data_IF_286255101362
#
_entry.id   IF_286255101362
#
_cell.length_a   1.000
_cell.length_b   1.000
_cell.length_c   1.000
_cell.angle_alpha   90.00
_cell.angle_beta   90.00
_cell.angle_gamma   90.00
#
_symmetry.space_group_name_H-M   'P 1'
#
loop_
_entity.id
_entity.type
_entity.pdbx_description
1 polymer ?
#
# COMPACT_ATOMS: atom_id res chain seq x y z
N UNK A 1 -31.32 13.35 -36.26
CA UNK A 1 -30.66 14.25 -37.00
C UNK A 1 -30.26 15.57 -36.09
N UNK A 2 -29.27 15.42 -35.77
CA UNK A 2 -28.37 16.82 -35.28
C UNK A 2 -27.51 16.27 -34.20
N UNK A 3 -26.35 16.56 -34.54
CA UNK A 3 -24.80 15.93 -33.75
C UNK A 3 -24.62 16.83 -32.82
N UNK A 4 -24.73 16.29 -31.38
CA UNK A 4 -24.23 17.26 -30.50
C UNK A 4 -22.63 16.93 -29.98
N UNK A 5 -21.75 17.99 -30.97
CA UNK A 5 -20.31 17.39 -31.12
C UNK A 5 -19.56 18.22 -29.40
N UNK A 6 -19.31 17.07 -28.68
CA UNK A 6 -18.66 16.95 -27.61
C UNK A 6 -17.13 17.87 -27.56
N UNK A 7 -16.82 18.76 -27.05
CA UNK A 7 -15.92 19.87 -27.05
C UNK A 7 -15.01 18.84 -25.93
N UNK A 8 -14.09 18.28 -26.71
CA UNK A 8 -12.74 17.21 -26.16
C UNK A 8 -12.12 18.71 -26.11
N UNK A 9 -12.39 19.24 -24.15
CA UNK A 9 -11.05 19.81 -23.97
C UNK A 9 -9.91 18.70 -24.13
N UNK A 10 -8.76 18.92 -24.90
CA UNK A 10 -7.50 18.55 -25.23
C UNK A 10 -6.79 19.11 -24.10
N UNK A 11 -6.81 18.60 -22.98
CA UNK A 11 -5.43 18.99 -21.94
C UNK A 11 -4.57 18.01 -23.29
N UNK A 12 -3.61 19.03 -23.44
CA UNK A 12 -2.06 18.85 -23.29
C UNK A 12 -1.67 17.78 -22.51
N UNK A 13 -0.81 16.73 -22.63
CA UNK A 13 -0.72 15.60 -21.51
C UNK A 13 1.07 16.76 -20.97
N UNK A 14 0.59 16.83 -19.42
CA UNK A 14 1.81 17.65 -19.31
C UNK A 14 3.10 16.70 -19.07
N UNK A 15 4.25 16.84 -19.51
CA UNK A 15 5.74 16.33 -19.80
C UNK A 15 5.85 14.58 -18.98
N UNK A 16 5.03 14.00 -18.78
CA UNK A 16 5.32 12.93 -18.53
C UNK A 16 5.41 11.63 -19.43
N UNK A 17 5.04 12.67 -21.08
CA UNK A 17 5.83 11.75 -21.94
C UNK A 17 6.63 11.55 -22.94
N UNK A 18 7.96 11.61 -21.94
CA UNK A 18 9.37 12.04 -22.30
C UNK A 18 9.87 10.76 -21.91
N UNK A 19 9.74 9.81 -20.75
CA UNK A 19 10.39 8.88 -20.57
C UNK A 19 10.10 7.41 -20.28
N UNK A 20 8.86 6.74 -21.34
CA UNK A 20 8.91 5.69 -21.51
C UNK A 20 10.43 4.98 -21.95
N UNK A 21 11.74 5.29 -21.19
CA UNK A 21 12.97 4.10 -21.55
C UNK A 21 12.75 3.19 -20.67
N UNK A 22 12.88 1.37 -21.28
CA UNK A 22 12.82 0.75 -20.72
C UNK A 22 11.78 0.01 -19.58
N UNK A 23 10.25 0.11 -20.05
CA UNK A 23 9.85 -0.53 -19.19
C UNK A 23 8.98 0.00 -17.69
N UNK A 24 9.96 0.95 -17.29
CA UNK A 24 9.62 1.61 -15.86
C UNK A 24 9.17 2.56 -16.14
N UNK A 25 8.03 3.45 -15.03
CA UNK A 25 7.66 4.77 -14.98
C UNK A 25 8.56 5.33 -13.93
N UNK A 26 9.09 6.77 -14.96
CA UNK A 26 10.15 7.52 -13.90
C UNK A 26 9.32 8.98 -13.85
N UNK A 27 9.18 9.35 -12.68
CA UNK A 27 8.92 10.93 -12.02
C UNK A 27 9.96 11.69 -12.91
N UNK A 28 10.00 12.37 -13.89
CA UNK A 28 10.80 13.51 -13.89
C UNK A 28 10.59 14.91 -13.40
N UNK A 29 11.64 15.58 -12.37
CA UNK A 29 11.62 16.59 -11.54
C UNK A 29 11.10 17.78 -12.52
N UNK A 30 9.99 18.55 -12.68
CA UNK A 30 9.73 19.97 -13.39
C UNK A 30 10.74 20.71 -13.11
N UNK A 31 10.74 21.24 -14.40
CA UNK A 31 11.62 22.62 -14.61
C UNK A 31 11.39 24.21 -14.42
N UNK A 32 9.83 24.22 -13.96
CA UNK A 32 9.14 25.63 -14.11
C UNK A 32 7.67 25.60 -13.65
N UNK A 33 7.11 26.24 -12.60
CA UNK A 33 5.78 26.48 -12.59
C UNK A 33 4.55 25.67 -13.29
N UNK A 34 4.63 25.54 -14.42
CA UNK A 34 3.95 25.34 -15.72
C UNK A 34 3.67 23.72 -15.48
N UNK A 35 4.84 23.39 -15.83
CA UNK A 35 5.30 21.89 -15.41
C UNK A 35 4.79 21.34 -14.33
N UNK A 36 4.34 22.07 -13.25
CA UNK A 36 4.35 20.84 -11.69
C UNK A 36 2.75 21.21 -11.82
N UNK A 37 2.14 21.80 -12.69
CA UNK A 37 0.58 21.40 -13.27
C UNK A 37 -0.28 22.33 -11.78
N UNK A 38 0.38 22.89 -11.30
CA UNK A 38 -0.25 23.72 -9.95
C UNK A 38 -0.36 24.87 -10.17
N UNK A 39 -1.08 25.80 -9.81
CA UNK A 39 -1.19 27.55 -9.87
C UNK A 39 -0.28 28.37 -9.28
N UNK A 40 0.32 29.12 -9.55
CA UNK A 40 1.51 30.04 -8.71
C UNK A 40 1.00 30.19 -7.26
N UNK A 41 -0.43 30.78 -7.15
CA UNK A 41 -1.00 31.21 -5.63
C UNK A 41 -1.12 29.64 -4.88
N UNK A 42 -1.26 28.78 -5.34
CA UNK A 42 -1.22 27.40 -4.79
C UNK A 42 0.15 26.97 -4.10
N UNK A 43 1.14 27.39 -4.87
CA UNK A 43 2.57 27.13 -4.17
C UNK A 43 3.29 28.56 -3.34
N UNK A 44 3.15 29.60 -3.48
CA UNK A 44 2.83 30.85 -3.06
C UNK A 44 2.29 30.63 -1.66
N UNK A 45 1.23 30.19 -1.73
CA UNK A 45 0.92 29.46 -0.19
C UNK A 45 1.00 28.72 0.47
N UNK A 46 1.46 27.59 -0.59
CA UNK A 46 2.82 26.71 0.37
C UNK A 46 3.78 27.05 0.76
N UNK A 47 4.56 27.66 -0.20
CA UNK A 47 5.83 28.48 0.44
C UNK A 47 5.54 28.94 1.77
N UNK A 48 4.44 30.07 2.11
CA UNK A 48 4.05 30.90 3.23
C UNK A 48 3.97 29.25 4.09
N UNK A 49 3.41 28.90 3.78
CA UNK A 49 2.82 27.85 5.51
C UNK A 49 4.08 27.05 5.55
N UNK A 50 4.73 26.92 4.81
CA UNK A 50 5.98 26.06 4.95
C UNK A 50 7.33 27.21 6.33
N UNK A 51 7.29 28.15 5.63
CA UNK A 51 7.81 29.15 6.67
C UNK A 51 7.21 29.47 7.55
N UNK A 52 6.14 29.67 7.43
CA UNK A 52 5.49 29.78 8.88
C UNK A 52 5.28 28.68 10.11
N UNK A 53 5.43 27.46 9.78
CA UNK A 53 5.65 26.30 10.72
C UNK A 53 7.29 26.30 10.90
N UNK A 54 8.30 26.76 9.76
CA UNK A 54 9.24 26.18 10.14
C UNK A 54 10.19 27.64 10.63
N UNK A 55 9.50 28.69 11.32
CA UNK A 55 10.52 30.33 11.36
C UNK A 55 11.47 30.48 10.56
N UNK A 56 12.60 30.63 10.61
CA UNK A 56 13.27 30.81 9.91
C UNK A 56 14.12 28.89 8.96
N UNK A 57 14.05 29.74 7.55
CA UNK A 57 14.28 28.46 7.12
C UNK A 57 14.80 28.59 5.46
N UNK A 58 16.29 27.94 5.21
CA UNK A 58 16.92 28.15 3.57
C UNK A 58 15.89 27.92 2.40
N UNK A 59 16.00 28.71 1.71
CA UNK A 59 15.31 28.34 0.18
C UNK A 59 15.26 26.71 -0.44
N UNK A 60 16.73 26.18 0.16
CA UNK A 60 16.75 24.85 -0.17
C UNK A 60 15.73 23.47 0.43
N UNK A 61 15.78 24.75 1.94
CA UNK A 61 15.53 23.38 2.83
C UNK A 61 13.69 23.72 2.62
N UNK A 62 13.19 24.91 2.25
CA UNK A 62 11.93 25.39 1.75
C UNK A 62 11.50 23.73 0.46
N UNK A 63 12.50 24.19 -0.64
CA UNK A 63 12.21 23.34 -1.59
C UNK A 63 12.14 21.77 -0.88
N UNK A 64 12.79 20.99 -0.63
CA UNK A 64 13.35 19.68 -0.01
C UNK A 64 12.10 19.46 0.95
N UNK A 65 10.85 20.31 1.82
CA UNK A 65 9.92 20.35 2.26
C UNK A 65 8.98 19.97 1.22
N UNK A 66 8.98 20.94 0.12
CA UNK A 66 7.71 21.71 -0.56
C UNK A 66 7.64 20.58 -1.80
N UNK A 67 9.46 19.71 -1.72
CA UNK A 67 9.24 18.90 -3.22
C UNK A 67 9.85 19.19 -4.18
N UNK A 68 9.73 20.12 -4.61
CA UNK A 68 9.67 21.03 -5.50
C UNK A 68 11.18 21.72 -5.65
N UNK A 69 11.22 21.76 -6.80
CA UNK A 69 13.24 21.71 -7.42
C UNK A 69 13.28 23.66 -7.09
N UNK A 70 14.70 23.57 -6.39
CA UNK A 70 14.74 25.04 -6.13
C UNK A 70 14.86 25.94 -7.34
N UNK A 71 15.48 25.74 -8.42
CA UNK A 71 14.84 26.79 -9.66
C UNK A 71 13.40 27.21 -9.86
N UNK A 72 12.51 26.06 -9.03
CA UNK A 72 11.42 26.15 -9.48
C UNK A 72 10.55 27.63 -8.60
N UNK A 73 10.97 27.31 -7.42
CA UNK A 73 10.65 28.43 -6.45
C UNK A 73 11.24 29.65 -5.83
N UNK A 74 12.64 29.72 -6.34
CA UNK A 74 13.48 30.68 -6.47
C UNK A 74 12.90 32.04 -7.07
N UNK A 75 12.30 32.58 -8.85
CA UNK A 75 11.70 32.96 -8.64
C UNK A 75 10.52 33.97 -7.85
N UNK A 76 9.93 32.33 -7.57
CA UNK A 76 8.47 32.57 -6.15
C UNK A 76 8.61 33.40 -4.96
N UNK A 77 9.56 32.83 -4.71
CA UNK A 77 9.97 33.55 -3.18
C UNK A 77 10.85 35.20 -3.74
N UNK A 78 11.42 35.22 -4.93
CA UNK A 78 11.68 36.68 -5.16
C UNK A 78 10.64 37.43 -5.25
N UNK A 79 9.29 37.03 -5.70
CA UNK A 79 7.97 37.94 -5.86
C UNK A 79 7.43 38.12 -4.80
N UNK A 80 7.60 37.26 -3.29
CA UNK A 80 7.01 37.24 -2.28
C UNK A 80 7.85 38.06 -1.54
N UNK A 81 9.21 38.17 -1.35
CA UNK A 81 10.03 39.26 -0.88
C UNK A 81 9.57 40.56 -1.66
N UNK A 82 9.61 40.57 -3.19
CA UNK A 82 8.97 42.00 -3.36
C UNK A 82 7.80 42.72 -3.24
N UNK A 83 7.27 41.78 -2.81
CA UNK A 83 5.61 42.02 -2.30
C UNK A 83 5.74 42.07 -0.65
N UNK A 84 6.81 42.20 0.29
CA UNK A 84 7.41 42.24 1.31
C UNK A 84 6.18 41.45 2.12
N UNK A 85 6.06 39.96 1.65
CA UNK A 85 5.96 38.91 2.24
C UNK A 85 7.05 37.81 3.63
N UNK A 86 8.24 38.14 2.58
CA UNK A 86 9.02 37.28 2.57
C UNK A 86 10.49 38.38 2.70
N UNK A 87 11.52 38.00 3.63
CA UNK A 87 12.47 38.99 4.03
C UNK A 87 13.54 37.97 4.56
N UNK A 88 15.08 38.28 4.09
CA UNK A 88 15.78 37.65 4.00
C UNK A 88 16.29 38.04 5.53
N UNK A 89 17.03 36.92 6.32
CA UNK A 89 17.53 37.12 7.47
C UNK A 89 19.06 36.71 6.97
N UNK A 90 19.86 36.22 6.99
CA UNK A 90 21.07 36.21 6.65
C UNK A 90 21.31 35.00 5.05
N UNK A 91 22.51 35.15 4.39
CA UNK A 91 23.23 34.52 3.58
C UNK A 91 22.54 32.71 3.69
N UNK A 92 22.43 32.05 3.02
CA UNK A 92 23.25 30.30 3.31
C UNK A 92 24.06 30.19 2.25
N UNK A 93 24.66 28.39 2.33
CA UNK A 93 25.78 28.09 1.71
C UNK A 93 25.02 28.08 0.19
N UNK A 94 25.43 27.72 -0.82
CA UNK A 94 25.46 27.99 -2.33
C UNK A 94 24.60 28.73 -3.65
N UNK A 95 24.91 29.76 -2.66
CA UNK A 95 24.15 31.22 -2.88
C UNK A 95 22.60 31.25 -2.71
N UNK A 96 22.15 30.75 -1.85
CA UNK A 96 20.98 30.88 -0.91
C UNK A 96 21.05 31.75 -0.19
N UNK A 97 20.18 32.49 0.62
CA UNK A 97 19.56 32.87 2.04
C UNK A 97 18.52 32.20 2.57
N UNK A 98 18.37 32.45 3.97
CA UNK A 98 17.29 32.35 5.13
C UNK A 98 16.44 33.04 5.23
N UNK A 99 14.88 32.92 4.92
CA UNK A 99 13.96 33.60 5.09
C UNK A 99 13.21 33.20 6.17
N UNK A 100 12.40 34.81 6.48
CA UNK A 100 11.31 34.61 7.23
C UNK A 100 10.10 35.17 7.24
N UNK A 101 9.01 35.35 7.40
CA UNK A 101 7.80 35.98 7.63
C UNK A 101 7.91 37.19 7.85
N UNK A 102 7.43 38.29 6.79
CA UNK A 102 7.40 39.63 7.48
C UNK A 102 6.09 39.62 8.19
N UNK A 103 5.42 40.50 9.08
CA UNK A 103 4.24 40.40 9.61
C UNK A 103 3.00 40.50 8.76
N UNK A 104 2.85 41.12 7.61
CA UNK A 104 1.83 40.50 6.34
C UNK A 104 2.10 39.42 5.87
N UNK A 105 3.05 38.47 6.19
CA UNK A 105 3.77 37.64 5.38
C UNK A 105 3.04 36.22 6.57
N UNK A 106 3.36 36.59 7.76
CA UNK A 106 2.59 35.92 8.66
C UNK A 106 1.04 36.04 8.90
N UNK A 107 0.40 37.23 8.68
CA UNK A 107 -1.15 36.97 8.57
C UNK A 107 -1.93 36.36 7.13
N UNK A 108 -0.95 36.78 6.23
CA UNK A 108 -0.93 35.91 4.99
C UNK A 108 -1.21 34.63 4.86
N UNK A 109 0.14 33.99 5.80
CA UNK A 109 -0.08 32.50 6.07
C UNK A 109 -0.96 31.75 6.88
N UNK A 110 -1.38 32.53 7.77
CA UNK A 110 -2.25 32.38 8.86
C UNK A 110 -3.35 31.56 7.86
N UNK A 111 -3.80 33.13 7.38
CA UNK A 111 -5.06 33.27 6.38
C UNK A 111 -5.10 31.43 5.22
N UNK A 112 -3.87 31.43 4.78
CA UNK A 112 -3.96 30.06 3.70
C UNK A 112 -4.49 28.92 4.70
N UNK A 113 -3.05 28.79 5.95
CA UNK A 113 -3.63 27.56 6.78
C UNK A 113 -5.36 27.05 7.23
N UNK A 114 -5.61 28.37 7.59
CA UNK A 114 -7.64 28.28 8.05
C UNK A 114 -8.08 27.72 6.56
N UNK A 115 -7.42 28.18 5.81
CA UNK A 115 -8.00 27.82 4.45
C UNK A 115 -7.57 25.66 3.74
N UNK A 116 -6.53 25.74 4.41
CA UNK A 116 -6.10 24.26 4.22
C UNK A 116 -4.88 24.39 4.87
N UNK A 117 -5.03 23.36 5.60
CA UNK A 117 -3.60 22.90 6.73
C UNK A 117 -2.56 22.19 6.35
N UNK A 118 -2.94 21.48 4.92
CA UNK A 118 -1.88 20.92 4.40
C UNK A 118 -0.67 21.48 4.51
N UNK A 119 0.57 20.81 4.78
CA UNK A 119 2.02 21.48 4.44
C UNK A 119 2.79 20.26 4.43
N UNK A 120 3.53 20.08 3.52
CA UNK A 120 4.83 18.48 2.79
C UNK A 120 4.76 18.72 1.68
N UNK A 121 4.90 18.18 0.74
CA UNK A 121 5.59 18.02 -0.50
C UNK A 121 4.55 18.20 -1.42
N UNK A 122 4.85 19.23 -2.30
CA UNK A 122 3.47 19.48 -3.05
C UNK A 122 2.85 18.63 -3.83
N UNK A 123 1.42 18.59 -4.16
CA UNK A 123 0.51 18.24 -4.88
C UNK A 123 1.04 17.36 -6.48
N UNK A 124 0.31 16.76 -6.78
CA UNK A 124 0.83 16.69 -8.06
C UNK A 124 -0.90 16.46 -9.00
N UNK A 125 -0.46 16.70 -10.23
CA UNK A 125 -2.33 16.67 -10.83
C UNK A 125 -2.89 15.26 -11.02
N UNK A 126 -4.31 15.01 -10.66
CA UNK A 126 -4.74 13.95 -10.87
C UNK A 126 -4.48 12.90 -11.99
N UNK A 127 -4.30 13.50 -13.30
CA UNK A 127 -3.88 12.78 -14.61
C UNK A 127 -2.63 12.50 -14.35
N UNK A 128 -1.54 12.88 -13.91
CA UNK A 128 0.16 12.71 -13.52
C UNK A 128 -0.42 11.55 -12.64
N UNK A 129 -1.11 11.37 -11.98
CA UNK A 129 -1.38 10.05 -10.95
C UNK A 129 -2.53 8.80 -11.65
N UNK A 130 -2.90 9.35 -12.54
CA UNK A 130 -3.84 7.92 -13.18
C UNK A 130 -2.42 7.46 -14.43
N UNK A 131 -1.87 8.24 -15.29
CA UNK A 131 -0.67 8.06 -15.84
C UNK A 131 0.39 7.08 -15.44
N UNK A 132 0.58 7.51 -14.17
CA UNK A 132 1.52 6.47 -13.34
C UNK A 132 1.01 5.69 -12.46
N UNK A 133 -0.42 4.91 -12.38
CA UNK A 133 -1.08 3.76 -11.87
C UNK A 133 -0.48 2.75 -13.51
N UNK A 134 -1.51 3.55 -14.51
CA UNK A 134 -1.37 2.60 -15.68
C UNK A 134 -0.57 2.13 -16.21
N UNK A 135 0.67 3.30 -16.24
CA UNK A 135 1.97 2.46 -16.79
C UNK A 135 3.00 2.07 -15.71
N UNK A 136 2.79 2.05 -14.34
CA UNK A 136 3.37 1.01 -13.43
C UNK A 136 2.54 -0.27 -13.12
N UNK A 137 1.04 -0.21 -13.97
CA UNK A 137 0.66 -1.52 -13.85
C UNK A 137 0.96 -2.46 -15.10
N UNK A 138 0.66 -1.76 -16.77
CA UNK A 138 1.31 -2.00 -17.48
C UNK A 138 2.87 -3.08 -17.71
N UNK A 139 3.47 -2.53 -17.06
CA UNK A 139 4.74 -2.91 -16.68
C UNK A 139 5.13 -4.31 -15.94
N UNK A 140 4.12 -4.92 -15.55
CA UNK A 140 4.08 -6.27 -14.89
C UNK A 140 3.91 -6.85 -15.42
N UNK A 141 5.55 -7.95 -14.95
CA UNK A 141 5.95 -8.89 -15.74
C UNK A 141 4.83 -10.09 -15.02
N UNK A 142 4.76 -11.09 -15.88
CA UNK A 142 3.94 -12.19 -15.13
C UNK A 142 4.81 -13.54 -14.47
N UNK A 143 3.79 -13.30 -13.50
CA UNK A 143 4.95 -14.33 -12.19
C UNK A 143 4.75 -15.62 -12.52
N UNK A 144 6.28 -16.40 -12.86
CA UNK A 144 6.75 -17.63 -12.78
C UNK A 144 6.62 -18.33 -11.75
N UNK A 145 6.40 -19.93 -12.23
CA UNK A 145 6.34 -21.09 -10.46
C UNK A 145 7.56 -20.70 -9.49
N UNK A 146 8.31 -20.19 -10.07
CA UNK A 146 9.97 -20.58 -9.19
C UNK A 146 9.89 -19.28 -7.81
N UNK A 147 9.14 -17.78 -8.91
CA UNK A 147 8.90 -16.45 -8.01
C UNK A 147 7.89 -16.94 -7.31
N UNK A 148 7.09 -17.39 -7.79
CA UNK A 148 5.58 -17.98 -6.52
C UNK A 148 5.65 -18.51 -5.36
N UNK A 149 7.05 -20.04 -6.06
CA UNK A 149 7.62 -20.60 -4.69
C UNK A 149 8.37 -20.26 -3.99
N UNK A 150 9.52 -19.12 -3.99
CA UNK A 150 10.58 -18.65 -3.73
C UNK A 150 9.60 -17.69 -2.57
N UNK A 151 8.55 -16.91 -2.87
CA UNK A 151 7.95 -15.85 -2.28
C UNK A 151 7.12 -17.05 -1.10
N UNK A 152 6.55 -18.50 -1.41
CA UNK A 152 5.68 -19.18 -0.36
C UNK A 152 6.73 -20.06 0.49
N UNK A 153 8.40 -20.02 -0.19
CA UNK A 153 9.27 -21.06 0.55
C UNK A 153 9.17 -21.11 2.23
N UNK A 154 8.31 -20.00 3.11
CA UNK A 154 8.07 -20.05 3.98
C UNK A 154 7.07 -20.50 4.51
N UNK A 155 6.35 -21.25 4.08
CA UNK A 155 5.29 -21.92 4.00
C UNK A 155 5.14 -22.89 2.76
N UNK A 156 4.70 -23.83 3.79
CA UNK A 156 4.78 -25.54 3.21
C UNK A 156 3.25 -25.27 2.91
N UNK A 157 3.10 -25.63 1.38
CA UNK A 157 1.84 -26.05 0.87
C UNK A 157 2.22 -27.24 0.07
N UNK A 158 1.40 -28.00 -0.72
CA UNK A 158 1.29 -28.94 -1.72
C UNK A 158 1.09 -27.71 -3.09
N UNK A 159 1.77 -28.63 -3.73
CA UNK A 159 2.03 -27.98 -5.77
C UNK A 159 1.14 -27.64 -6.45
N UNK A 160 -0.08 -28.20 -5.91
CA UNK A 160 -1.73 -28.30 -6.66
C UNK A 160 -1.96 -26.32 -6.16
N UNK A 161 -1.80 -26.24 -5.09
CA UNK A 161 -1.73 -24.91 -4.57
C UNK A 161 -1.54 -23.97 -5.14
N UNK A 162 0.05 -24.39 -5.78
CA UNK A 162 1.06 -23.56 -6.63
C UNK A 162 0.26 -22.85 -7.90
N UNK A 163 -0.13 -23.48 -8.49
CA UNK A 163 -0.59 -23.98 -9.72
C UNK A 163 -1.86 -23.07 -9.69
N UNK A 164 -2.66 -23.39 -9.17
CA UNK A 164 -4.23 -22.37 -8.61
C UNK A 164 -3.46 -20.77 -8.24
N UNK A 165 -2.30 -20.39 -7.62
CA UNK A 165 -2.28 -19.11 -7.04
C UNK A 165 -1.47 -18.60 -8.29
N UNK A 166 -1.01 -19.16 -9.24
CA UNK A 166 -0.14 -17.91 -10.16
C UNK A 166 -0.97 -17.46 -11.31
N UNK A 167 -1.75 -18.35 -11.56
CA UNK A 167 -2.44 -17.79 -12.84
C UNK A 167 -4.01 -16.52 -12.20
N UNK A 168 -4.23 -16.73 -11.15
CA UNK A 168 -4.64 -15.80 -9.98
C UNK A 168 -4.33 -14.43 -10.04
N UNK A 169 -2.85 -14.33 -9.45
CA UNK A 169 -2.00 -13.42 -9.61
C UNK A 169 -1.82 -12.97 -10.78
N UNK A 170 -1.61 -13.36 -11.63
CA UNK A 170 -1.27 -13.30 -13.34
C UNK A 170 -2.90 -12.26 -14.12
N UNK A 171 -3.66 -12.87 -13.54
CA UNK A 171 -4.88 -11.93 -13.77
C UNK A 171 -5.15 -10.91 -13.35
N UNK A 172 -4.18 -9.90 -12.24
CA UNK A 172 -4.82 -9.23 -11.89
C UNK A 172 -6.29 -8.50 -11.52
N UNK A 173 -7.16 -9.77 -11.46
CA UNK A 173 -8.43 -9.70 -11.14
C UNK A 173 -8.99 -9.93 -9.60
N UNK A 174 -9.74 -10.02 -9.19
CA UNK A 174 -10.30 -10.48 -7.59
C UNK A 174 -10.37 -12.06 -7.48
N UNK A 175 -9.73 -12.41 -6.41
CA UNK A 175 -9.63 -14.03 -5.80
C UNK A 175 -10.25 -14.51 -4.43
N UNK A 176 -10.98 -15.51 -4.27
CA UNK A 176 -10.92 -15.94 -3.37
C UNK A 176 -10.06 -16.67 -2.30
N UNK A 177 -10.04 -16.26 -1.37
CA UNK A 177 -8.76 -17.43 -0.94
C UNK A 177 -10.18 -18.20 0.27
N UNK A 178 -10.15 -18.86 0.19
CA UNK A 178 -11.21 -19.53 1.43
C UNK A 178 -11.27 -20.93 2.08
N UNK A 179 -11.81 -21.33 2.97
CA UNK A 179 -11.43 -22.78 3.58
C UNK A 179 -11.26 -22.55 5.18
N UNK A 180 -11.34 -23.47 5.95
CA UNK A 180 -11.09 -23.57 7.54
C UNK A 180 -10.17 -22.05 7.99
N UNK A 181 -10.35 -21.79 9.46
CA UNK A 181 -9.54 -20.83 10.29
C UNK A 181 -7.97 -21.64 10.65
N UNK A 182 -7.06 -20.53 10.67
CA UNK A 182 -5.75 -21.12 11.04
C UNK A 182 -5.13 -21.24 10.09
N UNK A 183 -5.51 -21.75 8.77
CA UNK A 183 -4.71 -22.41 7.66
C UNK A 183 -3.74 -21.64 6.78
N UNK A 184 -3.78 -20.23 7.58
CA UNK A 184 -2.81 -19.36 6.93
C UNK A 184 -3.26 -18.34 5.32
N UNK A 185 -4.76 -18.15 5.10
CA UNK A 185 -5.02 -17.26 4.16
C UNK A 185 -4.31 -16.00 4.15
N UNK A 186 -4.55 -15.34 5.30
CA UNK A 186 -3.83 -14.19 5.39
C UNK A 186 -2.12 -14.01 5.29
N UNK A 187 -1.71 -15.08 5.24
CA UNK A 187 -0.42 -15.33 5.09
C UNK A 187 0.16 -15.26 3.95
N UNK A 188 -0.70 -16.41 3.15
CA UNK A 188 -0.46 -16.40 1.86
C UNK A 188 -0.82 -14.89 0.80
N UNK A 189 -1.64 -14.17 1.24
CA UNK A 189 -1.71 -13.14 0.58
C UNK A 189 -0.97 -12.20 0.56
N UNK A 190 -0.44 -12.15 1.94
CA UNK A 190 0.52 -11.15 1.77
C UNK A 190 2.15 -11.27 1.50
N UNK A 191 2.26 -12.78 1.13
CA UNK A 191 3.69 -13.48 0.69
C UNK A 191 3.28 -13.49 -1.09
N UNK A 192 1.98 -12.94 -1.48
CA UNK A 192 1.29 -13.28 -3.14
C UNK A 192 1.75 -11.17 -3.48
N UNK A 193 1.52 -10.62 -2.67
CA UNK A 193 2.05 -9.42 -2.68
C UNK A 193 3.32 -8.98 -3.06
N UNK A 194 4.67 -9.80 -2.11
CA UNK A 194 5.92 -9.77 -2.54
C UNK A 194 5.77 -10.12 -3.92
N UNK A 195 5.66 -11.01 -4.69
CA UNK A 195 5.63 -11.60 -6.02
C UNK A 195 5.16 -10.58 -7.06
N UNK A 196 4.37 -9.30 -6.43
CA UNK A 196 3.95 -8.48 -7.78
C UNK A 196 5.26 -7.64 -7.98
N UNK A 197 6.54 -8.21 -7.61
CA UNK A 197 7.86 -7.27 -8.79
C UNK A 197 8.03 -6.18 -7.85
N UNK A 198 8.37 -5.36 -8.26
CA UNK A 198 9.46 -4.13 -7.66
C UNK A 198 8.64 -2.95 -7.31
N UNK A 199 9.24 -2.07 -6.83
CA UNK A 199 8.79 -1.26 -6.14
C UNK A 199 8.12 -0.17 -6.72
N UNK A 200 6.96 0.75 -6.59
CA UNK A 200 6.18 1.89 -7.07
C UNK A 200 6.75 2.93 -6.67
N UNK A 201 6.18 4.01 -7.76
CA UNK A 201 5.96 5.30 -7.26
C UNK A 201 4.69 6.04 -7.22
N UNK A 202 4.31 6.33 -5.76
CA UNK A 202 3.55 7.46 -5.73
C UNK A 202 3.48 8.72 -4.84
N UNK A 203 2.66 9.23 -5.61
CA UNK A 203 2.65 11.13 -4.82
C UNK A 203 2.24 11.29 -3.37
N UNK A 204 2.90 12.04 -3.02
CA UNK A 204 2.45 12.37 -1.78
C UNK A 204 0.84 12.69 -1.35
N UNK A 205 0.42 13.79 -2.35
CA UNK A 205 -0.78 13.79 -2.42
C UNK A 205 -1.13 14.37 -3.62
N UNK A 206 -2.30 14.39 -4.14
CA UNK A 206 -2.63 14.52 -5.47
C UNK A 206 -3.80 15.91 -5.81
N UNK A 207 -3.44 16.60 -6.49
CA UNK A 207 -4.41 17.73 -6.81
C UNK A 207 -5.74 17.99 -7.69
N UNK A 208 -6.99 17.89 -7.65
CA UNK A 208 -7.73 18.10 -8.32
C UNK A 208 -8.67 18.93 -8.19
N UNK A 209 -9.00 20.25 -9.13
CA UNK A 209 -9.78 21.40 -9.36
C UNK A 209 -10.10 22.28 -7.60
N UNK A 210 -8.86 22.30 -7.06
CA UNK A 210 -8.89 22.99 -5.96
C UNK A 210 -8.81 21.93 -4.48
N UNK A 211 -9.17 20.60 -4.84
CA UNK A 211 -9.30 19.58 -3.73
C UNK A 211 -7.82 19.04 -3.86
N UNK A 212 -7.44 18.87 -2.16
CA UNK A 212 -6.32 18.40 -2.43
C UNK A 212 -6.82 16.90 -1.86
N UNK A 213 -6.02 15.80 -2.34
CA UNK A 213 -6.07 14.35 -1.64
C UNK A 213 -5.08 14.05 -1.31
N UNK A 214 -4.90 13.76 0.30
CA UNK A 214 -3.25 13.06 0.28
C UNK A 214 -3.59 11.67 0.14
N UNK A 215 -2.54 11.17 -0.28
CA UNK A 215 -2.47 9.68 -0.90
C UNK A 215 -1.66 9.06 0.04
N UNK A 216 -0.44 9.11 0.39
CA UNK A 216 0.65 8.90 1.04
C UNK A 216 0.12 8.83 2.60
N UNK A 217 0.03 7.13 3.25
CA UNK A 217 -0.51 6.65 4.33
C UNK A 217 1.14 5.78 5.17
N UNK A 218 1.43 6.16 6.02
CA UNK A 218 2.55 5.76 6.83
C UNK A 218 1.76 4.12 7.17
N UNK A 219 0.68 4.00 7.07
CA UNK A 219 0.43 2.54 7.75
C UNK A 219 0.32 1.88 6.83
N UNK A 220 0.51 2.08 5.54
CA UNK A 220 0.77 1.15 3.92
C UNK A 220 1.58 1.04 3.18
N UNK A 221 1.97 2.45 3.06
CA UNK A 221 3.51 2.55 2.27
C UNK A 221 4.47 2.80 3.01
N UNK A 222 5.51 1.44 2.61
CA UNK A 222 6.82 1.87 3.28
C UNK A 222 7.88 2.32 2.39
N UNK A 223 8.46 3.63 2.69
CA UNK A 223 9.72 3.92 1.47
C UNK A 223 10.84 2.76 1.50
N UNK A 224 10.97 2.62 -0.05
CA UNK A 224 11.65 1.70 -0.67
C UNK A 224 13.14 2.49 -0.23
N UNK A 225 14.19 1.83 -0.01
CA UNK A 225 15.42 2.56 -0.64
C UNK A 225 15.68 2.85 -1.40
N UNK A 226 16.09 3.97 -1.56
CA UNK A 226 17.06 4.38 -2.76
C UNK A 226 17.86 4.19 -3.15
N UNK A 227 17.95 2.65 -4.39
CA UNK A 227 19.75 2.62 -4.20
C UNK A 227 20.10 3.36 -5.62
N UNK A 228 20.99 3.67 -5.27
CA UNK A 228 22.13 4.49 -6.76
C UNK A 228 22.11 3.35 -6.97
N UNK A 229 21.17 2.95 -8.00
CA UNK A 229 21.50 1.90 -9.03
C UNK A 229 22.12 2.54 -10.05
N UNK A 230 23.28 2.37 -10.52
CA UNK A 230 24.35 3.10 -11.36
C UNK A 230 25.80 2.77 -11.06
N UNK A 231 26.15 1.42 -10.35
CA UNK A 231 27.78 2.16 -9.78
C UNK A 231 28.15 0.25 -10.06
N UNK A 232 27.66 -0.06 -11.70
CA UNK A 232 28.38 -0.95 -12.26
C UNK A 232 29.58 -0.38 -12.92
N UNK A 233 30.26 -0.71 -12.22
CA UNK A 233 31.96 0.10 -12.57
C UNK A 233 32.96 -0.47 -13.37
N UNK A 234 32.26 -0.80 -14.39
CA UNK A 234 32.68 -1.17 -15.75
C UNK A 234 32.87 0.23 -17.01
N UNK A 235 32.10 1.01 -16.87
CA UNK A 235 32.48 2.00 -18.17
C UNK A 235 32.21 3.03 -17.42
N UNK A 236 33.21 4.04 -17.88
CA UNK A 236 34.01 5.21 -17.36
C UNK A 236 33.01 6.23 -17.96
N UNK A 237 30.91 6.21 -17.85
CA UNK A 237 30.45 7.20 -18.38
C UNK A 237 29.77 7.70 -16.58
N UNK A 238 30.50 8.67 -16.16
CA UNK A 238 29.79 9.35 -15.56
C UNK A 238 28.12 10.11 -15.82
N UNK A 239 27.55 9.07 -15.55
CA UNK A 239 25.60 8.88 -16.00
C UNK A 239 25.50 9.55 -14.66
N UNK A 240 24.63 10.89 -15.12
CA UNK A 240 24.28 11.99 -14.33
C UNK A 240 22.97 11.25 -13.71
N UNK A 241 22.72 11.10 -12.48
CA UNK A 241 21.99 10.41 -11.70
C UNK A 241 20.98 11.41 -12.17
N UNK A 242 19.65 10.71 -13.10
CA UNK A 242 18.76 11.44 -13.35
C UNK A 242 17.57 12.06 -12.12
N UNK A 243 17.42 12.76 -11.91
CA UNK A 243 17.03 13.15 -10.16
C UNK A 243 15.08 13.13 -11.06
N UNK A 244 14.53 12.32 -9.77
CA UNK A 244 13.55 12.37 -9.75
C UNK A 244 12.92 13.72 -9.39
N UNK A 245 11.54 13.89 -9.67
CA UNK A 245 10.72 14.92 -8.67
C UNK A 245 10.39 14.20 -7.44
N UNK A 246 10.64 15.08 -6.33
CA UNK A 246 10.30 14.52 -4.82
C UNK A 246 8.89 14.94 -4.36
N UNK A 247 8.15 15.13 -5.21
CA UNK A 247 6.25 15.32 -4.93
C UNK A 247 6.55 13.64 -5.06
N UNK A 248 6.95 12.76 -5.40
CA UNK A 248 7.24 11.58 -5.29
C UNK A 248 7.74 10.37 -4.89
N UNK A 249 7.08 9.46 -4.03
CA UNK A 249 7.67 8.50 -2.86
C UNK A 249 7.92 7.65 -4.04
N UNK A 250 9.11 6.70 -3.72
CA UNK A 250 9.44 5.31 -4.47
C UNK A 250 9.09 4.18 -2.89
N UNK A 251 7.84 3.65 -2.92
CA UNK A 251 7.52 2.57 -1.97
C UNK A 251 7.24 1.26 -2.51
N UNK A 252 7.75 0.28 -1.60
CA UNK A 252 7.33 -1.27 -2.01
C UNK A 252 6.31 -1.21 -2.11
N UNK A 253 5.74 -2.22 -3.24
CA UNK A 253 4.10 -2.38 -3.13
C UNK A 253 3.42 -2.90 -2.45
N UNK A 254 2.35 -1.35 -1.91
CA UNK A 254 1.36 -1.39 -1.23
C UNK A 254 0.59 -2.89 -0.82
N UNK A 255 0.30 -3.64 0.19
CA UNK A 255 -0.83 -4.51 0.91
C UNK A 255 -1.73 -3.67 1.90
N UNK A 256 -2.60 -3.13 1.36
CA UNK A 256 -3.50 -2.91 2.25
C UNK A 256 -4.41 -3.83 2.92
N UNK A 257 -4.61 -4.03 4.24
CA UNK A 257 -4.86 -5.13 5.00
C UNK A 257 -6.34 -4.59 5.42
N UNK A 258 -7.60 -5.00 5.68
CA UNK A 258 -8.60 -4.31 6.22
C UNK A 258 -9.41 -5.71 6.86
N UNK A 259 -10.30 -5.35 7.87
CA UNK A 259 -10.89 -6.87 8.58
C UNK A 259 -12.06 -6.05 9.00
N UNK A 260 -12.56 -6.58 10.28
CA UNK A 260 -14.26 -6.17 10.29
C UNK A 260 -14.64 -5.11 10.69
N UNK A 261 -13.52 -4.21 10.82
CA UNK A 261 -13.62 -2.49 10.64
C UNK A 261 -13.89 -1.79 9.45
N UNK A 262 -14.23 -2.09 8.16
CA UNK A 262 -14.10 -2.09 7.17
C UNK A 262 -15.83 -1.29 6.81
N UNK A 263 -15.78 -0.14 6.72
CA UNK A 263 -17.15 0.32 6.29
C UNK A 263 -17.43 0.79 5.17
N UNK A 264 -18.23 1.67 4.33
CA UNK A 264 -18.36 1.81 3.05
C UNK A 264 -17.52 3.25 2.69
N UNK A 265 -17.59 4.39 4.09
CA UNK A 265 -16.83 5.09 3.78
C UNK A 265 -15.13 5.20 3.73
N UNK A 266 -15.07 3.92 3.80
CA UNK A 266 -12.95 4.03 3.80
C UNK A 266 -13.02 3.67 2.20
N UNK A 267 -14.39 3.83 1.38
CA UNK A 267 -14.30 3.17 -0.25
C UNK A 267 -14.43 5.02 -0.97
N UNK A 268 -14.86 5.79 0.32
CA UNK A 268 -15.11 7.09 -0.43
C UNK A 268 -14.29 8.02 0.13
N UNK A 269 -14.06 9.06 -0.71
CA UNK A 269 -13.05 10.05 -0.70
C UNK A 269 -13.80 10.89 0.73
N UNK A 270 -12.26 10.98 2.38
CA UNK A 270 -12.95 11.92 3.42
C UNK A 270 -12.44 12.68 3.11
N UNK A 271 -13.62 13.39 3.07
CA UNK A 271 -13.19 15.31 3.83
C UNK A 271 -13.20 15.83 5.23
N UNK A 272 -11.90 16.19 5.37
CA UNK A 272 -11.93 17.08 7.14
C UNK A 272 -12.17 18.20 6.69
N UNK A 273 -13.38 18.85 7.21
CA UNK A 273 -13.96 20.29 7.39
C UNK A 273 -12.81 21.04 7.95
N UNK A 274 -12.19 20.53 8.88
CA UNK A 274 -10.88 21.60 9.90
C UNK A 274 -9.83 21.55 9.04
N UNK A 275 -9.37 21.13 8.37
CA UNK A 275 -8.10 20.81 7.68
C UNK A 275 -8.50 21.27 6.41
N UNK A 276 -9.27 21.06 5.59
CA UNK A 276 -9.74 21.26 4.54
C UNK A 276 -9.02 20.32 3.52
N UNK A 277 -8.45 19.21 4.12
CA UNK A 277 -7.43 18.14 2.95
C UNK A 277 -9.08 16.84 3.05
N UNK A 278 -8.42 16.31 1.70
CA UNK A 278 -9.06 15.02 1.26
C UNK A 278 -8.38 13.81 1.87
N UNK A 279 -8.66 12.61 2.22
CA UNK A 279 -8.07 11.81 2.51
C UNK A 279 -8.61 10.37 1.41
N UNK A 280 -7.74 10.14 0.74
CA UNK A 280 -7.73 9.00 -0.50
C UNK A 280 -7.93 7.85 -0.03
N UNK A 281 -9.12 7.13 -0.82
CA UNK A 281 -10.05 5.92 -0.29
C UNK A 281 -8.63 4.68 -0.50
N UNK A 282 -9.46 3.63 0.09
CA UNK A 282 -8.49 2.19 0.39
C UNK A 282 -7.94 2.00 -1.02
N UNK A 283 -8.71 1.65 -2.12
CA UNK A 283 -8.03 1.40 -3.67
C UNK A 283 -7.36 2.28 -4.10
N UNK A 284 -7.53 4.01 -3.83
CA UNK A 284 -6.38 4.42 -3.92
C UNK A 284 -5.04 3.89 -3.20
N UNK A 285 -5.05 4.23 -2.30
CA UNK A 285 -3.96 3.51 -1.42
C UNK A 285 -3.07 1.88 -1.70
N UNK A 286 -4.45 1.12 -2.22
CA UNK A 286 -3.82 -0.04 -3.15
C UNK A 286 -3.36 -0.02 -3.96
N UNK A 287 -3.40 0.61 -4.77
CA UNK A 287 -3.24 0.50 -6.48
C UNK A 287 -2.15 0.38 -6.60
N UNK A 288 -1.54 -0.65 -7.90
CA UNK A 288 -0.26 -1.18 -8.21
C UNK A 288 0.11 -2.03 -6.82
N UNK A 289 -0.52 -2.58 -5.99
CA UNK A 289 0.01 -3.27 -5.09
C UNK A 289 -1.02 -4.69 -4.83
N UNK A 290 -1.62 -4.99 -3.80
CA UNK A 290 -2.79 -5.60 -3.30
C UNK A 290 -4.21 -5.08 -1.96
N UNK A 291 -4.89 -5.59 -2.50
CA UNK A 291 -6.32 -4.93 -1.14
C UNK A 291 -6.38 -6.50 -0.52
N UNK A 292 -6.46 -6.63 0.88
CA UNK A 292 -6.83 -7.59 1.51
C UNK A 292 -7.76 -7.61 2.13
N UNK A 293 -8.94 -7.95 1.91
CA UNK A 293 -10.44 -8.04 3.01
C UNK A 293 -10.32 -9.41 3.80
N UNK A 294 -9.96 -9.40 4.52
CA UNK A 294 -9.89 -10.55 5.47
C UNK A 294 -11.22 -11.02 6.31
N UNK A 295 -10.78 -11.75 6.07
CA UNK A 295 -12.58 -12.29 7.05
C UNK A 295 -13.73 -12.06 6.65
N UNK A 296 -13.96 -12.07 5.26
CA UNK A 296 -14.83 -11.90 4.62
C UNK A 296 -16.27 -12.18 4.44
N UNK A 297 -16.92 -11.47 4.63
CA UNK A 297 -18.69 -11.62 5.25
C UNK A 297 -18.87 -11.27 6.92
N UNK A 298 -17.54 -10.86 7.82
CA UNK A 298 -17.54 -10.32 9.10
C UNK A 298 -17.74 -8.78 9.22
N UNK A 299 -17.25 -8.07 8.02
CA UNK A 299 -17.45 -6.55 8.34
C UNK A 299 -18.64 -5.94 8.73
N UNK A 300 -18.61 -4.77 8.78
CA UNK A 300 -19.64 -3.77 9.18
C UNK A 300 -20.28 -3.93 7.88
N UNK A 301 -19.97 -3.58 6.99
CA UNK A 301 -20.69 -3.60 5.76
C UNK A 301 -21.34 -4.87 5.17
N UNK A 302 -22.16 -4.77 4.89
CA UNK A 302 -22.87 -6.06 4.32
C UNK A 302 -22.33 -6.61 3.17
N UNK A 303 -21.95 -8.00 2.80
CA UNK A 303 -20.92 -8.22 1.38
C UNK A 303 -21.98 -8.01 0.58
N UNK A 304 -22.82 -8.46 -0.05
CA UNK A 304 -23.62 -7.47 -1.02
C UNK A 304 -23.48 -5.93 -1.17
N UNK A 305 -23.76 -5.29 -0.07
CA UNK A 305 -23.38 -4.04 -0.59
C UNK A 305 -22.06 -3.65 -0.81
N UNK A 306 -20.77 -3.96 -0.20
CA UNK A 306 -19.92 -4.00 -0.71
C UNK A 306 -19.56 -4.38 -1.97
N UNK A 307 -20.14 -5.29 -2.71
CA UNK A 307 -19.55 -6.12 -4.00
C UNK A 307 -20.44 -4.83 -4.77
N UNK A 308 -21.65 -4.73 -4.60
CA UNK A 308 -22.44 -3.75 -5.75
C UNK A 308 -21.17 -2.43 -6.14
N UNK A 309 -20.63 -2.07 -5.02
CA UNK A 309 -19.36 -0.54 -4.95
C UNK A 309 -18.62 -1.15 -5.96
N UNK A 310 -18.67 -2.64 -6.10
CA UNK A 310 -17.13 -2.91 -6.63
C UNK A 310 -17.54 -3.58 -7.92
N UNK A 311 -18.95 -4.04 -8.62
CA UNK A 311 -18.90 -4.22 -9.93
C UNK A 311 -18.34 -3.35 -10.90
N UNK A 312 -18.65 -2.05 -10.86
CA UNK A 312 -17.91 -1.56 -12.08
C UNK A 312 -16.29 -1.51 -12.24
N UNK A 313 -15.63 -0.80 -11.20
CA UNK A 313 -14.22 -1.18 -10.05
C UNK A 313 -13.63 -2.65 -10.89
N UNK A 314 -14.13 -3.55 -10.61
CA UNK A 314 -13.72 -5.01 -11.12
C UNK A 314 -14.06 -6.29 -12.17
N UNK A 315 -14.84 -5.01 -13.17
CA UNK A 315 -15.33 -4.76 -14.81
C UNK A 315 -14.63 -3.96 -15.44
N UNK A 316 -14.41 -3.00 -15.29
CA UNK A 316 -13.59 -1.59 -15.71
C UNK A 316 -12.47 -1.61 -15.51
N UNK A 317 -11.49 -2.06 -14.77
CA UNK A 317 -10.20 -1.38 -14.37
C UNK A 317 -10.39 0.07 -13.82
N UNK A 318 -11.45 0.33 -13.03
CA UNK A 318 -11.72 2.05 -13.06
C UNK A 318 -12.82 2.30 -11.85
N UNK A 319 -12.69 3.11 -10.86
CA UNK A 319 -13.90 3.93 -10.00
C UNK A 319 -13.86 4.91 -10.01
N UNK A 320 -15.32 5.37 -9.94
CA UNK A 320 -15.89 6.88 -9.70
C UNK A 320 -15.78 7.18 -8.57
N UNK A 321 -14.92 8.19 -8.06
CA UNK A 321 -15.08 8.66 -6.54
C UNK A 321 -15.70 10.40 -6.70
N UNK A 322 -16.47 10.61 -5.72
CA UNK A 322 -17.10 12.36 -5.60
C UNK A 322 -16.47 12.80 -4.70
N UNK A 323 -16.06 13.99 -4.79
CA UNK A 323 -15.04 15.31 -4.31
C UNK A 323 -16.43 15.58 -3.14
N UNK A 324 -16.05 16.23 -2.56
CA UNK A 324 -16.35 17.32 -1.51
C UNK A 324 -17.12 18.54 -2.03
N UNK A 325 -16.69 18.90 -3.37
CA UNK A 325 -17.72 19.53 -4.46
C UNK A 325 -18.48 19.10 -5.04
N UNK A 326 -19.19 17.72 -5.03
CA UNK A 326 -20.08 17.15 -5.87
C UNK A 326 -19.58 16.36 -7.32
N UNK A 327 -18.17 17.36 -6.87
CA UNK A 327 -17.49 16.39 -9.00
C UNK A 327 -17.16 15.04 -8.57
N UNK A 328 -17.18 14.41 -9.73
CA UNK A 328 -17.04 12.58 -9.74
C UNK A 328 -15.58 13.16 -10.63
N UNK A 329 -14.67 11.99 -10.20
CA UNK A 329 -13.58 11.72 -10.59
C UNK A 329 -13.35 10.68 -11.08
N UNK A 330 -12.72 9.92 -12.23
CA UNK A 330 -12.81 9.10 -12.49
C UNK A 330 -10.80 8.26 -12.00
N UNK A 331 -10.41 7.53 -11.29
CA UNK A 331 -9.85 6.75 -10.83
C UNK A 331 -9.07 5.66 -11.22
N UNK A 332 -8.17 4.64 -11.72
CA UNK A 332 -7.66 3.60 -12.12
C UNK A 332 -7.84 2.87 -11.41
N UNK A 333 -8.31 1.66 -10.91
CA UNK A 333 -8.49 0.30 -10.17
C UNK A 333 -7.49 -0.92 -10.28
N UNK A 334 -6.53 -0.10 -10.19
CA UNK A 334 -5.29 -1.30 -10.95
C UNK A 334 -4.55 -2.37 -9.68
N UNK A 335 -5.21 -2.99 -8.72
CA UNK A 335 -4.89 -4.21 -7.82
C UNK A 335 -5.21 -5.15 -7.32
N UNK A 336 -4.55 -6.12 -7.13
CA UNK A 336 -4.94 -7.54 -6.84
C UNK A 336 -5.98 -7.12 -5.75
N UNK A 337 -7.28 -8.01 -5.89
CA UNK A 337 -8.00 -8.09 -4.80
C UNK A 337 -8.08 -9.16 -4.30
N UNK A 338 -7.72 -9.64 -2.79
CA UNK A 338 -7.94 -10.73 -2.34
C UNK A 338 -8.88 -10.82 -1.13
N UNK A 339 -10.18 -11.50 -1.15
CA UNK A 339 -11.58 -11.77 -0.38
C UNK A 339 -10.85 -13.15 0.29
N UNK A 340 -10.61 -13.04 1.86
CA UNK A 340 -9.79 -14.33 3.02
C UNK A 340 -11.06 -14.15 3.45
N UNK A 341 -11.86 -15.45 3.63
CA UNK A 341 -13.09 -15.99 4.15
C UNK A 341 -12.68 -17.25 5.18
N UNK A 342 -13.15 -17.94 6.18
CA UNK A 342 -13.83 -18.72 6.51
C UNK A 342 -15.14 -19.26 5.70
N UNK A 343 -15.82 -19.40 5.45
CA UNK A 343 -17.03 -19.64 4.85
C UNK A 343 -16.71 -20.29 3.84
N UNK A 344 -17.67 -21.26 2.91
CA UNK A 344 -17.52 -20.99 1.23
C UNK A 344 -18.57 -19.63 0.71
N UNK A 345 -17.78 -19.50 -0.59
CA UNK A 345 -18.67 -18.03 -1.01
C UNK A 345 -19.32 -18.49 -1.89
N UNK A 346 -20.14 -19.27 -2.36
CA UNK A 346 -21.65 -19.34 -2.78
C UNK A 346 -22.63 -19.46 -1.63
N UNK A 347 -21.55 -19.26 -0.52
CA UNK A 347 -22.96 -18.90 0.74
C UNK A 347 -23.32 -17.58 1.22
N UNK A 348 -21.81 -16.76 0.74
CA UNK A 348 -21.32 -15.42 0.99
C UNK A 348 -22.19 -14.72 0.31
N UNK A 349 -22.56 -14.72 -0.93
CA UNK A 349 -22.51 -14.04 -2.44
C UNK A 349 -23.48 -14.62 -3.93
N UNK A 350 -24.00 -13.89 -4.64
CA UNK A 350 -24.91 -14.70 -5.71
C UNK A 350 -24.08 -14.57 -6.53
N UNK A 351 -24.44 -15.70 -7.32
CA UNK A 351 -23.47 -16.28 -8.50
C UNK A 351 -23.15 -15.25 -9.96
N UNK A 352 -23.81 -13.96 -9.71
CA UNK A 352 -23.43 -12.96 -10.60
C UNK A 352 -22.11 -12.23 -10.65
N UNK A 353 -22.02 -12.11 -8.90
CA UNK A 353 -21.12 -12.30 -8.68
C UNK A 353 -19.55 -13.17 -8.73
N UNK A 354 -19.91 -14.03 -8.03
CA UNK A 354 -18.84 -14.99 -8.14
C UNK A 354 -18.35 -15.11 -9.74
N UNK A 355 -18.62 -14.70 -11.16
CA UNK A 355 -18.41 -14.70 -12.44
C UNK A 355 -17.67 -13.56 -12.28
N UNK A 356 -17.33 -12.29 -11.71
CA UNK A 356 -16.75 -11.37 -11.69
C UNK A 356 -15.35 -11.78 -10.70
N UNK A 357 -15.20 -12.48 -9.83
CA UNK A 357 -14.26 -13.02 -9.14
C UNK A 357 -13.43 -14.22 -9.56
N UNK A 358 -13.10 -14.55 -10.96
CA UNK A 358 -13.19 -15.84 -11.44
C UNK A 358 -12.26 -17.17 -10.44
N UNK A 359 -11.43 -16.66 -9.95
CA UNK A 359 -10.48 -17.29 -9.28
C UNK A 359 -11.16 -17.73 -7.66
N UNK A 360 -11.56 -19.11 -7.14
CA UNK A 360 -11.74 -19.00 -5.93
C UNK A 360 -11.14 -20.35 -5.42
N UNK A 361 -9.99 -20.42 -4.17
CA UNK A 361 -8.98 -20.98 -4.26
C UNK A 361 -8.92 -21.42 -2.65
N UNK A 362 -9.26 -22.77 -2.53
CA UNK A 362 -9.30 -23.70 -1.22
C UNK A 362 -8.60 -23.33 -0.57
N UNK A 363 -7.89 -23.23 0.57
CA UNK A 363 -6.84 -23.34 1.34
C UNK A 363 -6.93 -24.51 2.41
N UNK A 364 -7.20 -25.81 1.99
CA UNK A 364 -7.38 -26.72 3.41
C UNK A 364 -6.32 -27.36 4.57
N UNK A 365 -7.13 -28.17 5.16
CA UNK A 365 -6.19 -28.47 5.96
C UNK A 365 -4.80 -28.77 5.70
N UNK A 366 -3.53 -28.84 6.70
CA UNK A 366 -2.11 -29.89 6.24
C UNK A 366 -2.32 -31.34 6.37
N UNK A 367 -1.85 -31.87 5.43
CA UNK A 367 -1.54 -33.28 5.77
C UNK A 367 -0.73 -33.46 6.98
N UNK A 368 -0.80 -35.05 7.19
CA UNK A 368 0.23 -34.98 8.62
C UNK A 368 1.84 -34.69 8.11
N UNK A 369 2.28 -34.71 6.81
CA UNK A 369 3.64 -34.53 7.00
C UNK A 369 3.82 -33.32 6.62
N UNK A 370 2.98 -32.14 5.96
CA UNK A 370 3.04 -31.08 6.44
C UNK A 370 2.92 -30.36 7.13
N UNK A 371 1.97 -30.77 8.27
CA UNK A 371 1.86 -30.44 10.07
C UNK A 371 3.34 -30.81 10.63
N UNK A 372 3.82 -31.90 10.68
CA UNK A 372 5.23 -32.43 10.62
C UNK A 372 6.08 -31.37 10.16
N UNK A 373 6.54 -30.82 9.22
CA UNK A 373 7.37 -30.70 8.74
C UNK A 373 7.27 -28.67 9.47
N UNK A 374 6.00 -28.33 9.50
CA UNK A 374 5.66 -26.96 10.35
C UNK A 374 6.08 -27.51 11.65
N UNK A 375 5.76 -28.05 12.61
CA UNK A 375 6.12 -28.67 13.65
C UNK A 375 8.37 -28.24 13.83
N UNK A 376 8.37 -29.21 12.88
CA UNK A 376 9.89 -28.95 12.91
C UNK A 376 10.42 -27.46 12.57
N UNK A 377 10.26 -27.09 12.17
CA UNK A 377 10.29 -25.21 11.82
C UNK A 377 9.96 -24.45 12.48
N UNK A 378 9.16 -24.88 13.22
CA UNK A 378 8.64 -23.77 14.98
C UNK A 378 9.61 -24.10 15.98
N UNK A 379 9.77 -25.60 16.01
CA UNK A 379 10.50 -25.90 17.01
C UNK A 379 12.24 -25.27 17.35
N UNK A 380 12.92 -25.79 15.73
CA UNK A 380 13.83 -25.28 16.05
C UNK A 380 14.28 -24.12 15.68
N UNK A 381 12.88 -23.01 15.44
CA UNK A 381 13.05 -21.21 15.49
C UNK A 381 12.65 -21.01 17.13
N UNK A 382 11.88 -21.98 17.75
CA UNK A 382 12.44 -21.59 19.22
C UNK A 382 13.41 -22.25 19.42
N UNK A 383 14.23 -22.94 19.19
CA UNK A 383 15.58 -23.25 19.92
C UNK A 383 15.60 -24.52 20.43
N UNK A 384 14.54 -25.42 20.60
CA UNK A 384 14.61 -26.54 20.88
C UNK A 384 14.11 -27.88 20.14
N UNK A 385 15.03 -28.65 19.27
CA UNK A 385 14.00 -29.80 18.34
C UNK A 385 13.29 -30.74 19.18
N UNK A 386 11.94 -30.59 18.40
CA UNK A 386 10.64 -31.71 18.44
C UNK A 386 11.28 -32.97 18.47
N UNK A 387 11.08 -33.72 19.14
CA UNK A 387 11.27 -35.35 19.11
C UNK A 387 10.01 -35.93 18.25
N UNK A 388 10.50 -37.32 17.53
CA UNK A 388 9.91 -38.17 16.84
C UNK A 388 8.61 -38.66 17.91
N UNK A 389 8.91 -38.76 18.96
CA UNK A 389 8.05 -39.63 20.21
C UNK A 389 6.82 -38.26 20.76
N UNK A 390 7.39 -37.17 20.39
CA UNK A 390 6.54 -36.05 20.63
C UNK A 390 5.32 -35.96 19.53
N UNK A 391 5.82 -35.63 18.89
CA UNK A 391 5.14 -35.57 17.07
C UNK A 391 3.90 -36.52 17.35
N UNK A 392 4.54 -38.24 17.67
CA UNK A 392 3.52 -38.73 17.49
C UNK A 392 2.55 -39.03 18.65
N UNK A 393 2.77 -38.83 19.79
CA UNK A 393 1.99 -38.12 20.28
C UNK A 393 1.04 -37.08 20.38
N UNK A 394 1.24 -36.05 19.64
CA UNK A 394 0.32 -35.26 19.43
C UNK A 394 -0.84 -35.64 18.07
N UNK A 395 0.32 -36.15 17.47
CA UNK A 395 -1.03 -37.09 16.40
C UNK A 395 -1.96 -37.92 17.00
N UNK A 396 -1.60 -38.73 18.00
CA UNK A 396 -2.39 -39.58 18.30
C UNK A 396 -3.57 -38.98 19.27
N UNK A 397 -3.20 -37.57 20.34
CA UNK A 397 -4.23 -36.76 20.50
C UNK A 397 -5.24 -36.40 19.93
N UNK A 398 -4.65 -35.62 18.52
CA UNK A 398 -5.62 -35.70 17.44
C UNK A 398 -6.67 -36.15 17.09
N UNK A 399 -6.19 -37.79 16.58
CA UNK A 399 -6.85 -38.99 16.26
C UNK A 399 -8.03 -39.44 17.45
N UNK A 400 -7.68 -39.24 18.63
CA UNK A 400 -8.34 -39.71 19.71
C UNK A 400 -8.90 -38.53 19.88
N UNK A 401 -9.00 -37.53 19.41
CA UNK A 401 -9.98 -35.99 19.94
C UNK A 401 -11.24 -36.12 18.33
N UNK A 402 -10.65 -36.89 17.43
CA UNK A 402 -11.51 -36.65 15.99
C UNK A 402 -11.10 -35.00 15.53
N UNK A 403 -9.93 -34.04 16.09
CA UNK A 403 -9.56 -33.06 16.23
C UNK A 403 -9.34 -32.76 14.32
N UNK A 404 -9.57 -31.75 13.37
CA UNK A 404 -8.40 -31.60 12.48
C UNK A 404 -7.38 -30.78 12.52
N UNK A 405 -6.39 -30.96 11.43
CA UNK A 405 -5.02 -30.79 11.96
C UNK A 405 -5.35 -29.24 11.29
N UNK A 406 -4.62 -27.98 11.61
CA UNK A 406 -4.29 -27.00 11.12
C UNK A 406 -2.69 -26.42 11.36
N UNK A 407 -2.73 -25.39 9.83
CA UNK A 407 -1.06 -24.97 9.97
C UNK A 407 -0.56 -24.04 11.37
N UNK A 408 -2.10 -23.45 11.79
CA UNK A 408 -1.25 -22.42 13.24
C UNK A 408 -1.03 -23.26 14.21
N UNK A 409 -1.42 -24.96 14.24
CA UNK A 409 -1.71 -24.94 15.52
C UNK A 409 0.11 -25.54 15.98
N UNK A 410 0.85 -25.76 15.27
CA UNK A 410 2.18 -26.19 15.43
C UNK A 410 2.64 -24.89 16.04
N UNK A 411 2.77 -23.75 15.65
CA UNK A 411 2.93 -22.49 16.18
C UNK A 411 2.62 -22.07 17.31
N UNK A 412 0.89 -22.34 17.59
CA UNK A 412 0.81 -22.09 18.99
C UNK A 412 0.89 -22.75 19.78
N UNK A 413 1.24 -24.46 20.01
CA UNK A 413 1.26 -25.18 20.61
C UNK A 413 2.53 -25.04 20.79
N UNK A 414 3.67 -24.82 20.28
CA UNK A 414 5.08 -24.85 20.57
C UNK A 414 5.49 -23.48 21.11
N UNK A 415 4.87 -22.42 21.01
CA UNK A 415 5.07 -21.58 21.69
C UNK A 415 4.20 -21.38 23.34
N UNK A 416 3.00 -22.39 23.28
CA UNK A 416 2.54 -22.54 25.11
C UNK A 416 3.71 -23.37 25.88
N UNK A 417 4.29 -24.61 24.87
CA UNK A 417 5.19 -25.47 25.60
C UNK A 417 5.96 -24.48 26.03
N UNK A 418 6.68 -23.29 25.10
CA UNK A 418 7.97 -22.70 25.39
C UNK A 418 7.64 -21.69 26.96
N UNK A 419 6.51 -21.36 26.63
CA UNK A 419 6.03 -20.39 27.90
C UNK A 419 5.89 -21.11 29.04
N UNK A 420 5.53 -22.23 29.01
CA UNK A 420 5.20 -23.17 29.91
C UNK A 420 6.59 -23.29 30.67
N UNK A 421 7.60 -23.97 30.07
CA UNK A 421 9.50 -24.33 30.03
C UNK A 421 9.51 -22.68 31.13
N UNK A 422 9.86 -21.64 30.35
CA UNK A 422 10.16 -20.51 30.86
C UNK A 422 9.42 -20.16 31.92
N UNK A 423 8.01 -20.20 32.50
CA UNK A 423 7.67 -20.05 33.59
C UNK A 423 8.04 -20.78 34.87
N UNK A 424 8.32 -21.68 34.23
CA UNK A 424 8.82 -23.26 35.37
C UNK A 424 10.16 -23.26 35.56
N UNK A 425 11.28 -22.43 34.88
CA UNK A 425 12.43 -22.72 34.58
C UNK A 425 12.90 -24.39 34.52
N UNK A 426 12.51 -24.43 33.57
CA UNK A 426 12.51 -26.04 33.41
C UNK A 426 13.47 -25.92 31.90
N UNK A 427 14.06 -26.90 31.62
CA UNK A 427 14.99 -27.23 30.23
C UNK A 427 14.04 -27.17 29.23
N UNK A 428 14.09 -26.43 28.07
CA UNK A 428 13.71 -25.67 26.89
C UNK A 428 13.38 -27.24 26.08
N UNK A 429 12.40 -28.16 26.37
CA UNK A 429 11.86 -30.11 25.81
C UNK A 429 10.76 -29.71 25.31
N UNK A 430 10.78 -30.28 24.45
CA UNK A 430 9.76 -30.83 23.68
C UNK A 430 9.08 -32.66 24.28
N UNK A 431 8.37 -32.26 25.55
CA UNK A 431 7.88 -33.99 26.09
C UNK A 431 6.51 -33.76 26.06
N UNK A 432 5.99 -35.34 26.02
CA UNK A 432 4.54 -35.70 25.64
C UNK A 432 3.71 -34.56 26.53
N UNK A 433 3.99 -34.60 28.01
CA UNK A 433 3.17 -33.81 29.20
C UNK A 433 3.00 -32.71 28.80
N UNK A 434 4.03 -32.18 28.26
CA UNK A 434 3.56 -30.40 28.06
C UNK A 434 3.05 -30.07 27.02
N UNK A 435 2.57 -31.13 25.91
CA UNK A 435 2.09 -30.95 24.84
C UNK A 435 0.64 -31.06 25.14
N UNK A 436 0.32 -32.07 26.22
CA UNK A 436 -1.25 -32.24 27.12
C UNK A 436 -1.35 -31.15 27.63
N UNK A 437 0.02 -30.39 28.35
CA UNK A 437 -0.92 -29.27 28.51
C UNK A 437 -1.59 -27.78 27.97
N UNK A 438 -0.43 -28.12 27.36
CA UNK A 438 -0.75 -27.24 25.92
C UNK A 438 -1.56 -27.40 24.97
N UNK A 439 -2.38 -28.70 24.60
CA UNK A 439 -3.53 -29.19 24.27
C UNK A 439 -4.91 -28.20 24.61
N UNK A 440 -4.31 -28.79 26.35
CA UNK A 440 -5.74 -28.66 27.67
C UNK A 440 -5.86 -27.52 27.51
N UNK A 441 -4.84 -26.27 27.22
CA UNK A 441 -4.95 -25.00 27.45
C UNK A 441 -5.57 -24.53 26.32
N UNK A 442 -4.83 -24.84 24.95
CA UNK A 442 -5.29 -24.29 23.88
C UNK A 442 -6.84 -24.64 23.26
N UNK A 443 -7.28 -25.73 23.28
CA UNK A 443 -8.37 -26.53 23.41
C UNK A 443 -9.19 -26.62 24.44
N UNK A 444 -10.06 -25.62 24.67
CA UNK A 444 -10.59 -25.36 26.41
C UNK A 444 -11.39 -26.42 25.70
N UNK A 445 -11.61 -27.35 26.57
CA UNK A 445 -12.35 -28.90 26.83
C UNK A 445 -13.22 -28.32 27.84
N UNK A 446 -14.57 -27.86 27.29
CA UNK A 446 -15.29 -27.56 27.71
C UNK A 446 -16.39 -29.39 28.29
#
# INVERSE_FOLDING_TARGET
MTLLANETHSFEPSLLGGLLSDDTFWPSQPQNVGETGLSESFIEALVLKTVLIAGTVSGRSISDRTGLAFRVIEPLMDVLRTRKLLSHVRPAAFNDYYYSLTEAGQQRAQTHMQNCSYVGPAPVPLADYVLSVEAQAAGLDPIDRDQLQQALSRISYQDDLLDQLGPAINSNTGLFLFGPPGNGKTTIARCLTQCLGQEIWIPHAIMDDGNLIKLQDDAFHRPAPISEAGSDSSSGNILKTQEWDKRWLRIQRPTVVVGGELVMENLEVRHDPRSNICEAPLQMKSNCGCLLIDDFGRQRIAPEELLNRWIVPLENSCDYLTLPTGKKIQIPFEQLIIFSTNLDPDELVDEAFLLRVPYKIFVGDPTEDEFRALMNEVSEKLGFPSTPEASEHLFRYYKETERPLRRCHPRDLMTQVANFCRYRKMPMTVRPEYLDQACRSYFSQL
#
